data_IF_596986946252
#
_entry.id   IF_596986946252
#
_cell.length_a   1.000
_cell.length_b   1.000
_cell.length_c   1.000
_cell.angle_alpha   90.00
_cell.angle_beta   90.00
_cell.angle_gamma   90.00
#
_symmetry.space_group_name_H-M   'P 1'
#
loop_
_entity.id
_entity.type
_entity.pdbx_description
1 polymer ?
#
# COMPACT_ATOMS: atom_id res chain seq x y z
N UNK A 1 -26.43 5.37 -7.22
CA UNK A 1 -26.14 3.81 -7.58
C UNK A 1 -25.18 2.79 -7.00
N UNK A 2 -25.45 1.89 -6.31
CA UNK A 2 -24.77 1.06 -5.82
C UNK A 2 -24.21 0.13 -6.85
N UNK A 3 -22.45 -0.02 -6.84
CA UNK A 3 -21.63 -0.85 -7.68
C UNK A 3 -21.91 -2.17 -7.00
N UNK A 4 -21.87 -3.12 -7.83
CA UNK A 4 -22.27 -4.28 -7.64
C UNK A 4 -20.93 -5.06 -7.26
N UNK A 5 -20.86 -6.21 -6.55
CA UNK A 5 -19.79 -7.22 -6.62
C UNK A 5 -19.30 -7.66 -7.68
N UNK A 6 -20.21 -7.47 -8.86
CA UNK A 6 -19.73 -8.58 -9.90
C UNK A 6 -19.60 -7.43 -10.82
N UNK A 7 -20.01 -5.92 -11.03
CA UNK A 7 -19.69 -4.80 -11.63
C UNK A 7 -17.87 -4.57 -10.69
N UNK A 8 -17.55 -4.38 -9.79
CA UNK A 8 -16.33 -4.67 -9.37
C UNK A 8 -15.39 -5.83 -9.63
N UNK A 9 -15.90 -7.12 -9.60
CA UNK A 9 -14.89 -8.11 -10.13
C UNK A 9 -14.84 -7.74 -11.50
N UNK A 10 -15.76 -7.74 -12.55
CA UNK A 10 -15.59 -7.00 -13.83
C UNK A 10 -14.80 -5.86 -14.46
N UNK A 11 -14.82 -5.32 -13.50
CA UNK A 11 -13.62 -3.94 -13.67
C UNK A 11 -12.35 -4.36 -13.32
N UNK A 12 -11.99 -5.05 -12.14
CA UNK A 12 -10.54 -5.66 -11.43
C UNK A 12 -10.32 -6.05 -12.73
N UNK A 13 -11.12 -7.34 -13.23
CA UNK A 13 -10.87 -7.99 -14.22
C UNK A 13 -10.43 -7.69 -15.30
N UNK A 14 -10.83 -6.73 -16.32
CA UNK A 14 -10.34 -5.36 -17.02
C UNK A 14 -8.70 -4.71 -16.60
N UNK A 15 -8.74 -4.42 -15.71
CA UNK A 15 -7.61 -3.69 -14.81
C UNK A 15 -6.49 -5.25 -14.68
N UNK A 16 -6.61 -6.45 -14.22
CA UNK A 16 -5.77 -7.32 -14.27
C UNK A 16 -5.16 -7.93 -15.70
N UNK A 17 -6.56 -8.08 -16.15
CA UNK A 17 -5.61 -8.66 -17.99
C UNK A 17 -4.91 -7.58 -18.62
N UNK A 18 -4.72 -6.14 -18.05
CA UNK A 18 -3.89 -4.88 -18.83
C UNK A 18 -2.59 -4.43 -18.13
N UNK A 19 -2.45 -5.22 -16.81
CA UNK A 19 -1.22 -5.18 -16.29
C UNK A 19 -0.27 -6.40 -16.13
N UNK A 20 -0.96 -7.73 -16.85
CA UNK A 20 -0.36 -8.73 -17.38
C UNK A 20 1.04 -8.71 -17.43
N UNK A 21 1.82 -8.67 -16.46
CA UNK A 21 3.36 -8.48 -17.11
C UNK A 21 4.24 -7.44 -17.07
N UNK A 22 3.41 -6.38 -16.08
CA UNK A 22 3.64 -5.14 -15.48
C UNK A 22 4.01 -5.15 -13.99
N UNK A 23 3.28 -5.84 -13.67
CA UNK A 23 2.88 -6.07 -12.43
C UNK A 23 3.00 -7.33 -11.48
N UNK A 24 3.60 -7.62 -10.49
CA UNK A 24 3.50 -8.68 -9.68
C UNK A 24 2.53 -8.82 -8.38
N UNK A 25 2.22 -7.57 -7.85
CA UNK A 25 1.24 -7.50 -7.01
C UNK A 25 0.03 -6.95 -7.04
N UNK A 26 -1.54 -7.56 -6.67
CA UNK A 26 -2.93 -6.72 -6.88
C UNK A 26 -2.97 -6.66 -5.21
N UNK A 27 -2.83 -5.18 -4.60
CA UNK A 27 -3.39 -5.01 -3.54
C UNK A 27 -4.67 -4.07 -3.37
N UNK A 28 -5.90 -4.95 -2.63
CA UNK A 28 -7.03 -4.06 -2.43
C UNK A 28 -6.92 -4.09 -0.81
N UNK A 29 -8.22 -3.20 -0.88
CA UNK A 29 -8.45 -2.96 0.84
C UNK A 29 -10.08 -2.19 0.56
N UNK A 30 -10.67 -2.76 1.72
CA UNK A 30 -12.09 -2.19 1.98
C UNK A 30 -12.20 -0.74 2.51
N UNK A 31 -13.21 0.15 2.08
CA UNK A 31 -13.10 1.05 2.79
C UNK A 31 -13.78 1.01 3.75
N UNK A 32 -13.44 1.80 5.20
CA UNK A 32 -13.69 1.59 6.49
C UNK A 32 -13.95 3.21 6.59
N UNK A 33 -15.51 3.44 6.62
CA UNK A 33 -15.95 4.80 6.87
C UNK A 33 -16.16 5.15 8.38
N UNK A 34 -16.66 4.42 9.09
CA UNK A 34 -16.94 4.27 10.39
C UNK A 34 -15.83 4.61 11.02
N UNK A 35 -14.59 4.28 10.72
CA UNK A 35 -12.87 4.57 11.38
C UNK A 35 -12.64 5.94 11.49
N UNK A 36 -13.28 6.22 10.08
CA UNK A 36 -13.13 7.97 9.67
C UNK A 36 -14.10 8.95 9.92
N UNK A 37 -14.75 9.40 11.13
CA UNK A 37 -15.28 10.35 11.78
C UNK A 37 -15.59 11.37 10.71
N UNK A 38 -14.56 12.00 10.25
CA UNK A 38 -14.66 13.34 9.00
C UNK A 38 -15.26 12.77 7.69
N UNK A 39 -15.08 11.62 7.99
CA UNK A 39 -15.23 10.82 6.02
C UNK A 39 -17.17 10.77 6.38
N UNK A 40 -17.68 9.97 7.41
CA UNK A 40 -18.58 9.43 7.74
C UNK A 40 -19.89 11.10 7.77
N UNK A 41 -19.29 11.77 8.64
CA UNK A 41 -19.82 13.34 8.70
C UNK A 41 -19.68 14.13 7.20
N UNK A 42 -18.86 13.98 6.64
CA UNK A 42 -19.25 14.65 4.85
C UNK A 42 -20.13 13.82 3.95
N UNK A 43 -20.15 12.49 4.19
CA UNK A 43 -21.30 11.78 3.39
C UNK A 43 -22.82 12.30 4.17
N UNK A 44 -23.05 11.66 5.34
CA UNK A 44 -23.78 12.67 5.79
C UNK A 44 -24.65 13.60 5.49
N UNK A 45 -23.82 14.55 5.46
CA UNK A 45 -24.19 16.13 5.21
C UNK A 45 -24.58 16.35 3.85
N UNK A 46 -23.77 15.68 2.81
CA UNK A 46 -24.38 15.92 1.34
C UNK A 46 -25.50 14.88 1.28
N UNK A 47 -25.91 13.98 1.78
CA UNK A 47 -26.76 13.02 1.70
C UNK A 47 -26.14 11.79 0.55
N UNK A 48 -25.07 11.15 0.92
CA UNK A 48 -24.78 10.45 0.25
C UNK A 48 -24.60 9.15 1.13
N UNK A 49 -25.88 8.29 0.65
CA UNK A 49 -26.07 7.02 1.26
C UNK A 49 -24.95 6.16 1.16
N UNK A 50 -24.29 5.10 1.74
CA UNK A 50 -23.15 4.57 1.63
C UNK A 50 -23.16 2.97 2.48
N UNK A 51 -22.60 1.78 2.04
CA UNK A 51 -22.71 0.58 2.40
C UNK A 51 -20.80 0.11 2.98
N UNK A 52 -20.95 0.04 4.09
CA UNK A 52 -19.72 -0.62 4.52
C UNK A 52 -19.98 -2.00 4.14
N UNK A 53 -18.89 -3.09 4.19
CA UNK A 53 -19.08 -4.47 3.71
C UNK A 53 -19.14 -4.65 4.83
N UNK A 54 -20.00 -6.01 4.78
CA UNK A 54 -20.38 -6.96 6.30
C UNK A 54 -18.87 -7.78 6.14
N UNK A 55 -18.27 -8.12 7.00
CA UNK A 55 -17.00 -9.62 6.77
C UNK A 55 -17.25 -10.58 5.47
N UNK A 56 -19.01 -11.25 6.17
CA UNK A 56 -19.19 -11.95 5.30
C UNK A 56 -18.85 -11.73 3.97
N UNK A 57 -19.43 -10.46 3.19
CA UNK A 57 -19.73 -9.85 1.71
C UNK A 57 -17.76 -10.06 1.63
N UNK A 58 -17.31 -9.36 2.37
CA UNK A 58 -15.44 -9.33 2.62
C UNK A 58 -15.04 -10.12 2.01
N UNK A 59 -15.08 -11.60 2.18
CA UNK A 59 -14.89 -13.24 2.92
C UNK A 59 -15.36 -13.62 1.58
N UNK A 60 -16.29 -12.97 0.67
CA UNK A 60 -16.83 -13.77 -0.07
C UNK A 60 -16.23 -13.03 -1.60
N UNK A 61 -16.24 -11.87 -1.55
CA UNK A 61 -15.38 -10.80 -2.57
C UNK A 61 -13.91 -11.38 -2.66
N UNK A 62 -13.46 -11.77 -2.11
CA UNK A 62 -12.04 -12.30 -1.40
C UNK A 62 -11.50 -13.65 -1.83
N UNK A 63 -12.79 -14.27 -2.10
CA UNK A 63 -12.48 -15.46 -2.32
C UNK A 63 -12.88 -15.50 -3.94
N UNK A 64 -14.02 -14.89 -4.57
CA UNK A 64 -14.37 -14.34 -5.91
C UNK A 64 -13.04 -13.64 -6.47
N UNK A 65 -12.55 -13.10 -6.06
CA UNK A 65 -10.94 -12.76 -6.53
C UNK A 65 -9.82 -13.55 -6.24
N UNK A 66 -9.65 -14.52 -5.20
CA UNK A 66 -9.04 -15.39 -5.71
C UNK A 66 -8.75 -16.20 -6.98
N UNK A 67 -10.36 -16.54 -7.09
CA UNK A 67 -10.59 -17.65 -8.00
C UNK A 67 -10.43 -16.67 -9.23
N UNK A 68 -10.87 -15.66 -9.73
CA UNK A 68 -10.27 -14.43 -10.84
C UNK A 68 -9.03 -14.74 -10.93
N UNK A 69 -7.82 -14.73 -9.80
CA UNK A 69 -6.68 -14.24 -9.97
C UNK A 69 -5.49 -15.67 -10.37
N UNK A 70 -6.84 -16.75 -10.62
CA UNK A 70 -6.13 -17.61 -11.16
C UNK A 70 -5.18 -17.71 -12.61
N UNK A 71 -5.91 -16.62 -13.61
CA UNK A 71 -5.47 -16.47 -14.37
C UNK A 71 -4.42 -15.36 -14.93
N UNK A 72 -4.46 -15.23 -13.61
CA UNK A 72 -2.68 -13.85 -13.86
C UNK A 72 -1.52 -14.72 -13.03
N UNK A 73 -2.17 -14.80 -11.95
CA UNK A 73 -1.05 -15.29 -10.82
C UNK A 73 -0.25 -14.54 -10.08
N UNK A 74 -1.20 -13.29 -10.14
CA UNK A 74 -0.31 -12.21 -9.60
C UNK A 74 -0.91 -12.84 -7.82
N UNK A 75 0.68 -11.95 -7.32
CA UNK A 75 0.74 -12.18 -5.23
C UNK A 75 -0.90 -11.54 -4.81
N UNK A 76 -1.76 -11.77 -4.91
CA UNK A 76 -2.97 -10.95 -3.83
C UNK A 76 -2.66 -10.54 -2.68
N UNK A 77 -2.87 -9.52 -2.07
CA UNK A 77 -2.35 -8.97 -0.42
C UNK A 77 -3.45 -7.91 -0.41
N UNK A 78 -3.77 -8.07 0.98
CA UNK A 78 -4.71 -7.01 1.57
C UNK A 78 -4.09 -5.59 2.19
N UNK A 79 -4.32 -4.31 2.46
CA UNK A 79 -4.12 -3.31 3.60
C UNK A 79 -4.56 -2.95 4.70
N UNK A 80 -4.26 -3.53 5.93
CA UNK A 80 -4.86 -3.28 7.76
C UNK A 80 -6.18 -4.21 7.53
N UNK A 81 -6.62 -5.14 6.64
CA UNK A 81 -8.17 -5.80 7.23
C UNK A 81 -8.11 -6.81 8.00
N UNK A 82 -8.97 -6.94 8.97
CA UNK A 82 -9.38 -8.05 10.02
C UNK A 82 -9.42 -8.98 9.89
N UNK A 83 -10.47 -9.34 8.76
CA UNK A 83 -10.30 -10.93 8.31
C UNK A 83 -8.97 -11.81 7.86
N UNK A 84 -9.05 -13.10 8.30
CA UNK A 84 -7.60 -13.72 7.43
C UNK A 84 -8.45 -14.39 6.18
N UNK A 85 -7.57 -13.81 5.14
CA UNK A 85 -7.84 -14.24 4.05
C UNK A 85 -6.80 -15.48 3.61
N UNK A 86 -6.05 -15.82 4.39
CA UNK A 86 -4.51 -16.97 4.21
C UNK A 86 -5.52 -18.25 3.17
N UNK A 87 -6.35 -18.70 3.43
CA UNK A 87 -6.95 -19.75 3.20
C UNK A 87 -7.55 -19.74 1.52
N UNK A 88 -7.59 -18.30 1.07
CA UNK A 88 -7.80 -18.11 -0.49
C UNK A 88 -6.13 -17.54 -0.94
N UNK A 89 -5.17 -18.17 -0.24
CA UNK A 89 -3.20 -17.46 -0.96
C UNK A 89 -3.37 -16.06 -0.66
N UNK A 90 -4.21 -14.73 0.15
CA UNK A 90 -4.36 -13.29 0.11
C UNK A 90 -3.79 -13.51 1.85
N UNK A 91 -2.40 -12.23 1.43
CA UNK A 91 -1.96 -12.03 2.84
C UNK A 91 -2.01 -10.56 2.71
N UNK A 92 -1.33 -10.23 4.10
CA UNK A 92 -1.57 -8.97 4.97
C UNK A 92 -0.01 -7.81 3.79
N UNK A 93 -0.69 -7.04 3.60
CA UNK A 93 0.68 -6.08 2.82
C UNK A 93 1.33 -5.46 3.64
N UNK A 94 2.17 -4.66 2.83
CA UNK A 94 3.06 -3.38 3.31
C UNK A 94 3.31 -2.26 2.51
N UNK A 95 2.34 -1.51 2.42
CA UNK A 95 2.23 -0.08 1.53
C UNK A 95 3.73 0.27 1.39
N UNK A 96 4.44 0.33 2.49
CA UNK A 96 6.24 0.90 2.51
C UNK A 96 6.69 -0.32 3.10
N UNK A 97 7.27 -1.16 2.04
CA UNK A 97 7.79 -2.36 2.08
C UNK A 97 9.11 -2.36 1.97
N UNK A 98 10.18 -2.44 3.18
CA UNK A 98 11.92 -2.71 2.84
C UNK A 98 12.16 -4.05 2.27
N UNK A 99 11.43 -5.19 2.40
CA UNK A 99 11.91 -5.96 1.16
C UNK A 99 11.92 -5.82 -0.26
N UNK A 100 11.19 -4.92 -0.68
CA UNK A 100 10.89 -4.28 -2.03
C UNK A 100 11.85 -3.12 -2.56
N UNK A 101 12.27 -2.71 -0.99
CA UNK A 101 13.48 -1.39 -0.96
C UNK A 101 14.92 -1.83 -1.01
N UNK A 102 14.47 -3.48 -0.05
CA UNK A 102 16.27 -4.47 -0.24
C UNK A 102 16.60 -4.91 -1.83
N UNK A 103 15.53 -5.18 -2.28
CA UNK A 103 15.76 -6.19 -3.25
C UNK A 103 16.25 -4.98 -4.66
N UNK A 104 15.04 -4.15 -4.65
CA UNK A 104 15.54 -3.25 -5.83
C UNK A 104 16.84 -1.93 -5.74
N UNK A 105 17.36 -1.96 -4.13
CA UNK A 105 18.40 -0.38 -3.73
C UNK A 105 19.24 -1.18 -2.50
N UNK A 106 19.52 -2.46 -2.64
CA UNK A 106 20.26 -3.37 -1.87
C UNK A 106 22.18 -3.00 -2.03
N UNK A 107 21.97 -2.34 -3.27
CA UNK A 107 24.03 -1.65 -3.34
C UNK A 107 23.73 -0.04 -2.89
N UNK A 108 22.65 0.42 -2.06
CA UNK A 108 22.74 1.37 -1.47
C UNK A 108 22.89 1.34 -0.16
N UNK A 109 23.98 1.54 0.33
CA UNK A 109 24.89 1.17 1.76
C UNK A 109 24.21 2.02 2.98
N UNK A 110 23.57 3.49 2.63
CA UNK A 110 23.17 4.59 3.28
C UNK A 110 21.59 4.37 3.53
N UNK A 111 20.86 3.56 2.37
CA UNK A 111 19.66 3.27 2.83
C UNK A 111 19.37 1.84 3.47
N UNK A 112 20.61 0.92 3.01
CA UNK A 112 20.57 -0.36 4.41
C UNK A 112 20.91 -0.30 4.96
N UNK A 113 22.04 0.69 5.81
CA UNK A 113 22.02 1.33 7.46
C UNK A 113 21.01 1.79 7.77
N UNK A 114 20.12 2.63 6.89
CA UNK A 114 18.59 2.95 7.57
C UNK A 114 17.56 1.76 8.06
N UNK A 115 17.74 1.04 7.31
CA UNK A 115 17.14 0.03 7.10
C UNK A 115 17.31 -1.14 8.16
N UNK A 116 18.52 -1.21 8.72
CA UNK A 116 19.41 -2.35 9.76
C UNK A 116 19.66 -3.08 9.30
N UNK A 117 19.92 -3.37 7.68
CA UNK A 117 20.18 -4.55 6.83
C UNK A 117 21.39 -4.61 6.75
N UNK A 118 21.82 -5.62 6.83
CA UNK A 118 23.40 -6.44 6.21
C UNK A 118 23.48 -6.91 5.05
N UNK A 119 23.89 -6.68 4.33
CA UNK A 119 24.50 -7.32 3.06
C UNK A 119 25.58 -7.98 3.01
N UNK A 120 25.29 -9.57 2.41
CA UNK A 120 26.68 -10.59 2.67
C UNK A 120 26.59 -11.53 1.02
N UNK A 121 28.15 -11.34 1.20
CA UNK A 121 28.75 -12.30 0.03
C UNK A 121 28.11 -13.71 0.17
N UNK A 122 27.57 -14.27 -0.80
CA UNK A 122 27.43 -15.99 -0.85
C UNK A 122 28.52 -16.32 -1.29
N UNK A 123 29.77 -16.91 -0.10
CA UNK A 123 30.83 -18.31 -0.05
C UNK A 123 30.40 -19.19 -0.28
N UNK A 124 30.99 -19.20 -1.76
CA UNK A 124 30.75 -20.91 -2.31
C UNK A 124 32.15 -21.34 -1.74
N UNK A 125 32.87 -21.39 -0.95
CA UNK A 125 34.08 -22.10 -0.64
C UNK A 125 34.22 -23.66 -1.24
N UNK A 126 35.82 -23.85 -1.14
CA UNK A 126 35.58 -24.94 -2.29
C UNK A 126 35.36 -26.00 -2.13
N UNK A 127 34.49 -26.57 -1.06
CA UNK A 127 34.20 -28.10 -0.57
C UNK A 127 32.67 -27.58 -0.33
N UNK A 128 31.90 -26.48 0.21
CA UNK A 128 30.91 -26.49 0.77
C UNK A 128 29.56 -25.86 0.21
N UNK A 129 28.62 -26.02 0.80
CA UNK A 129 27.12 -25.42 0.21
C UNK A 129 27.23 -24.50 1.26
N UNK A 130 27.22 -23.04 0.23
CA UNK A 130 27.03 -21.72 1.54
C UNK A 130 25.89 -21.99 2.63
N UNK A 131 26.34 -21.69 3.83
CA UNK A 131 25.10 -21.87 4.63
C UNK A 131 24.18 -20.63 5.00
N UNK A 132 23.03 -20.40 3.86
CA UNK A 132 22.52 -19.21 3.76
C UNK A 132 21.36 -19.04 4.78
N UNK A 133 21.19 -18.43 6.02
CA UNK A 133 19.97 -18.44 7.06
C UNK A 133 19.00 -18.22 6.66
N UNK A 134 17.50 -19.06 6.68
CA UNK A 134 16.14 -18.93 6.46
C UNK A 134 15.52 -18.23 6.31
N UNK A 135 16.02 -17.04 7.00
CA UNK A 135 15.48 -15.87 6.74
C UNK A 135 15.98 -14.35 6.49
N UNK A 136 17.03 -15.07 5.40
CA UNK A 136 17.81 -14.61 4.54
C UNK A 136 16.87 -13.95 2.91
N UNK A 137 16.72 -12.66 2.70
CA UNK A 137 16.28 -12.23 1.10
C UNK A 137 17.60 -12.40 0.11
N UNK A 138 17.39 -13.16 -0.44
CA UNK A 138 18.16 -13.16 -1.82
C UNK A 138 18.58 -11.98 -2.16
N UNK A 139 19.10 -11.57 -2.75
CA UNK A 139 19.60 -10.38 -4.03
C UNK A 139 20.04 -10.48 -5.34
N UNK A 140 20.98 -11.74 -5.80
CA UNK A 140 21.30 -11.89 -6.44
C UNK A 140 22.05 -13.88 -6.18
N UNK A 141 22.79 -13.66 -7.41
CA UNK A 141 23.64 -15.50 -7.73
C UNK A 141 24.42 -15.44 -6.40
N UNK A 142 24.96 -14.03 -6.01
CA UNK A 142 26.59 -13.81 -4.74
C UNK A 142 26.02 -13.27 -4.02
N UNK A 143 24.73 -12.42 -3.51
CA UNK A 143 24.72 -11.71 -2.75
C UNK A 143 23.42 -11.88 -1.72
N UNK A 144 23.05 -12.16 -0.32
CA UNK A 144 21.77 -12.25 0.13
C UNK A 144 22.06 -11.26 1.69
N UNK A 145 20.85 -10.96 1.95
CA UNK A 145 20.16 -9.39 2.84
C UNK A 145 19.87 -10.16 4.05
N UNK A 146 20.11 -9.58 5.50
CA UNK A 146 19.62 -10.03 6.57
C UNK A 146 19.14 -8.53 7.23
N UNK A 147 17.82 -8.79 7.58
CA UNK A 147 17.57 -7.84 8.41
C UNK A 147 17.42 -7.97 9.98
N UNK A 148 18.47 -6.89 10.56
CA UNK A 148 18.93 -6.82 11.52
C UNK A 148 17.59 -6.42 13.00
N UNK A 149 16.73 -5.69 12.42
CA UNK A 149 15.71 -4.94 12.99
C UNK A 149 14.29 -5.13 12.28
N UNK A 150 13.01 -5.10 12.94
CA UNK A 150 11.62 -4.70 12.24
C UNK A 150 11.98 -3.21 12.56
N UNK A 151 11.30 -2.30 11.47
CA UNK A 151 11.25 -0.65 11.29
C UNK A 151 9.63 -0.71 11.21
N UNK A 152 8.83 -1.62 11.95
CA UNK A 152 7.46 -1.31 11.73
C UNK A 152 6.58 -0.34 12.28
N UNK A 153 6.17 0.73 11.84
CA UNK A 153 5.25 2.04 11.70
C UNK A 153 4.63 1.88 13.03
N UNK A 154 4.78 1.68 14.64
CA UNK A 154 4.02 1.88 15.68
C UNK A 154 2.90 3.08 15.76
N UNK A 155 3.01 4.28 14.59
CA UNK A 155 1.81 5.09 14.26
C UNK A 155 0.67 4.63 13.08
N UNK A 156 0.72 3.74 12.75
CA UNK A 156 -0.06 3.27 11.68
C UNK A 156 -1.53 2.34 12.38
N UNK A 157 -2.87 1.59 11.56
CA UNK A 157 -3.42 1.21 12.91
C UNK A 157 -3.19 0.02 12.53
N UNK A 158 -3.59 -0.89 13.73
CA UNK A 158 -3.20 -1.91 14.12
C UNK A 158 -2.34 -3.20 13.51
N UNK A 159 -2.88 -3.26 12.40
CA UNK A 159 -2.75 -4.31 11.53
C UNK A 159 -2.39 -3.86 10.05
N UNK A 160 -1.30 -2.65 10.33
CA UNK A 160 -1.03 -2.32 9.57
C UNK A 160 1.07 -2.25 9.87
N UNK A 161 1.45 -3.43 8.71
CA UNK A 161 2.59 -4.08 8.92
C UNK A 161 3.66 -2.68 7.96
N UNK A 162 3.66 -1.93 7.45
CA UNK A 162 4.15 -0.20 6.83
C UNK A 162 5.51 -0.41 7.50
N UNK A 163 6.53 -0.12 6.73
CA UNK A 163 7.89 0.27 7.77
C UNK A 163 7.28 1.70 8.16
N UNK A 164 8.39 2.28 8.88
CA UNK A 164 8.65 3.68 9.53
C UNK A 164 8.90 4.17 7.82
N UNK A 165 8.32 5.37 7.63
CA UNK A 165 8.24 6.40 6.75
C UNK A 165 7.59 7.87 7.06
N UNK A 166 8.28 8.77 6.23
CA UNK A 166 7.70 10.10 6.38
C UNK A 166 6.36 10.74 5.50
N UNK A 167 5.36 11.03 5.36
CA UNK A 167 4.75 12.16 5.08
C UNK A 167 5.78 13.15 4.38
N UNK A 168 5.50 13.11 3.18
CA UNK A 168 5.99 14.18 2.16
C UNK A 168 5.12 15.06 1.67
N UNK A 169 3.66 14.35 1.88
CA UNK A 169 2.37 15.26 1.38
C UNK A 169 2.02 16.58 2.76
N UNK A 170 1.05 17.63 2.20
CA UNK A 170 0.08 18.96 3.11
C UNK A 170 -1.08 18.21 2.75
N UNK A 171 -1.57 18.80 3.75
CA UNK A 171 -2.95 18.63 4.03
C UNK A 171 -3.27 19.91 3.31
N UNK A 172 -4.83 19.73 2.94
CA UNK A 172 -5.55 21.24 2.54
C UNK A 172 -4.88 21.25 1.23
N UNK A 173 -4.62 20.54 0.54
CA UNK A 173 -4.08 20.74 -1.06
C UNK A 173 -4.25 20.30 -2.58
N UNK A 174 -5.10 18.76 -2.16
CA UNK A 174 -5.80 18.07 -3.40
C UNK A 174 -7.23 18.89 -3.86
N UNK A 175 -6.71 19.45 -5.16
CA UNK A 175 -8.17 19.95 -5.73
C UNK A 175 -9.77 19.15 -6.09
N UNK A 176 -9.03 17.34 -5.97
CA UNK A 176 -10.18 16.68 -6.26
C UNK A 176 -11.60 16.58 -5.48
N UNK A 177 -10.99 17.27 -4.63
CA UNK A 177 -12.72 17.43 -3.35
C UNK A 177 -13.56 16.63 -2.89
N UNK A 178 -13.00 14.87 -3.00
CA UNK A 178 -13.69 14.12 -3.22
C UNK A 178 -14.47 13.86 -1.78
N UNK A 179 -15.46 13.28 -1.70
CA UNK A 179 -16.22 13.55 0.16
C UNK A 179 -15.60 12.17 0.95
N UNK A 180 -14.87 11.14 0.31
CA UNK A 180 -14.33 10.22 1.11
C UNK A 180 -13.27 10.87 1.16
N UNK A 181 -12.77 12.13 1.68
CA UNK A 181 -11.59 12.41 1.78
C UNK A 181 -11.24 12.88 3.44
N UNK A 182 -10.16 12.59 3.93
CA UNK A 182 -9.84 12.78 5.04
C UNK A 182 -8.80 13.72 5.44
N UNK A 183 -8.16 13.41 4.09
CA UNK A 183 -6.90 14.79 4.07
C UNK A 183 -6.99 16.37 3.97
N UNK A 184 -8.49 16.79 3.39
CA UNK A 184 -8.62 18.36 3.30
C UNK A 184 -9.67 18.27 4.24
N UNK A 185 -9.42 19.93 5.33
CA UNK A 185 -10.25 20.38 6.36
C UNK A 185 -11.43 20.63 5.77
N UNK A 186 -11.05 21.77 4.64
CA UNK A 186 -12.12 22.22 3.56
C UNK A 186 -11.87 22.43 2.43
N UNK A 187 -13.23 22.08 1.11
CA UNK A 187 -12.95 22.34 -0.07
C UNK A 187 -12.43 23.62 -0.45
N UNK A 188 -12.93 24.65 0.43
CA UNK A 188 -12.00 26.08 0.06
C UNK A 188 -11.11 26.14 0.37
N UNK A 189 -10.42 25.85 1.49
CA UNK A 189 -9.16 25.87 1.76
C UNK A 189 -8.09 25.22 1.22
N UNK A 190 -8.74 23.95 0.33
CA UNK A 190 -7.71 22.96 -0.26
C UNK A 190 -7.69 23.92 -1.76
N UNK A 191 -8.37 24.49 -2.41
CA UNK A 191 -9.03 24.93 -3.98
C UNK A 191 -8.07 26.37 -3.59
N UNK A 192 -7.87 27.24 -2.44
CA UNK A 192 -6.88 28.25 -2.81
C UNK A 192 -5.58 27.81 -2.34
N UNK A 193 -5.19 26.72 -1.47
CA UNK A 193 -3.84 26.28 -1.52
C UNK A 193 -3.58 25.78 -2.98
N UNK A 194 -4.63 24.94 -3.31
CA UNK A 194 -3.91 24.78 -4.81
C UNK A 194 -3.96 26.02 -5.56
N UNK A 195 -4.67 26.88 -5.96
CA UNK A 195 -4.18 27.89 -6.79
C UNK A 195 -3.19 28.56 -6.33
N UNK A 196 -2.92 28.89 -5.01
CA UNK A 196 -1.86 29.79 -4.13
C UNK A 196 -0.53 28.85 -5.02
N UNK A 197 -0.40 27.26 -4.54
CA UNK A 197 0.79 26.29 -5.45
C UNK A 197 1.01 26.83 -6.68
N UNK A 198 -0.15 26.80 -7.80
CA UNK A 198 0.04 27.39 -9.15
C UNK A 198 0.36 28.04 -9.69
N UNK A 199 -0.07 29.51 -9.11
CA UNK A 199 0.40 30.38 -9.13
C UNK A 199 2.13 31.05 -8.74
N UNK A 200 2.32 29.99 -7.44
CA UNK A 200 4.00 30.36 -6.84
C UNK A 200 4.72 29.41 -7.96
N UNK A 201 4.60 29.11 -9.23
CA UNK A 201 5.04 28.25 -10.35
C UNK A 201 5.62 26.95 -9.46
N UNK A 202 5.53 26.61 -8.84
CA UNK A 202 6.52 25.46 -7.62
C UNK A 202 7.76 26.06 -7.24
N UNK A 203 8.23 27.24 -7.22
CA UNK A 203 9.11 27.64 -7.07
C UNK A 203 9.29 27.73 -5.24
N UNK A 204 8.44 27.74 -4.43
CA UNK A 204 8.26 27.45 -3.02
C UNK A 204 9.00 25.84 -2.65
N UNK A 205 9.68 26.00 -1.17
CA UNK A 205 9.68 24.80 -0.85
C UNK A 205 8.67 23.93 -0.32
N UNK A 206 7.60 24.95 0.24
CA UNK A 206 6.37 23.55 0.37
C UNK A 206 5.34 24.16 -0.65
N UNK A 207 4.41 23.41 -0.41
CA UNK A 207 3.48 23.35 -1.65
C UNK A 207 1.87 24.23 -1.23
N UNK A 208 2.18 25.26 -0.46
CA UNK A 208 1.26 26.21 0.07
C UNK A 208 1.82 27.91 -0.14
N UNK A 209 3.27 27.68 -0.47
CA UNK A 209 4.46 28.63 -0.14
C UNK A 209 4.33 29.21 1.20
N UNK A 210 4.46 28.76 2.19
CA UNK A 210 4.34 28.77 3.27
C UNK A 210 5.80 28.61 3.70
#
# INVERSE_FOLDING_TARGET
DRISQDDLLCKINYIGDRLLGYTEKLVFSFADIGSYRKVKINLERNGINYHEWTETEMVDFARKLSELNKKWGYELTTCGEKPDYKRFGIVPNHCVDDNLMIRFAWKDSVLMKVLGVEVKTIDNGLFGNPEIPTNAIMLDAGHYAIKKKDNVDKGQRELCGCKISKDIGQYDTCPHLCEYCYANTSKETACRNYRTSKESGLTSETITGK
#
